data_IF_294882694787
#
_entry.id   IF_294882694787
#
_cell.length_a   1.000
_cell.length_b   1.000
_cell.length_c   1.000
_cell.angle_alpha   90.00
_cell.angle_beta   90.00
_cell.angle_gamma   90.00
#
_symmetry.space_group_name_H-M   'P 1'
#
loop_
_entity.id
_entity.type
_entity.pdbx_description
1 polymer ?
#
# COMPACT_ATOMS: atom_id res chain seq x y z
N UNK A 1 -7.10 -8.77 -42.32
CA UNK A 1 -5.85 -7.85 -41.57
C UNK A 1 -5.74 -6.40 -41.44
N UNK A 2 -7.39 -5.74 -41.30
CA UNK A 2 -7.69 -4.43 -40.70
C UNK A 2 -7.86 -4.57 -39.60
N UNK A 3 -8.38 -5.79 -39.05
CA UNK A 3 -8.74 -6.06 -37.79
C UNK A 3 -7.32 -5.47 -36.13
N UNK A 4 -6.29 -6.04 -36.98
CA UNK A 4 -5.14 -5.85 -35.66
C UNK A 4 -4.15 -4.68 -36.01
N UNK A 5 -4.45 -3.57 -36.84
CA UNK A 5 -4.36 -2.07 -36.53
C UNK A 5 -5.11 -1.05 -35.94
N UNK A 6 -6.62 -1.47 -35.88
CA UNK A 6 -7.03 -0.25 -34.59
C UNK A 6 -7.59 -0.62 -32.91
N UNK A 7 -6.51 -1.81 -32.62
CA UNK A 7 -5.96 -2.02 -31.34
C UNK A 7 -4.79 -1.13 -31.00
N UNK A 8 -3.96 -0.97 -31.43
CA UNK A 8 -2.90 -0.16 -31.22
C UNK A 8 -2.96 1.58 -31.18
N UNK A 9 -3.68 1.68 -30.87
CA UNK A 9 -4.49 2.86 -30.61
C UNK A 9 -5.17 3.60 -28.60
N UNK A 10 -5.16 2.04 -28.10
CA UNK A 10 -5.36 2.26 -26.64
C UNK A 10 -4.69 1.53 -25.92
N UNK A 11 -3.63 1.30 -26.38
CA UNK A 11 -2.62 0.55 -25.84
C UNK A 11 -0.97 1.34 -25.71
N UNK A 12 -0.46 2.04 -24.83
CA UNK A 12 -0.01 3.31 -25.45
C UNK A 12 1.30 3.01 -24.70
N UNK A 13 1.47 2.32 -23.52
CA UNK A 13 2.58 1.80 -22.70
C UNK A 13 3.09 0.43 -22.90
N UNK A 14 4.37 0.64 -22.83
CA UNK A 14 5.23 -0.79 -23.32
C UNK A 14 5.96 -0.98 -22.49
N UNK A 15 5.68 -2.39 -21.42
CA UNK A 15 6.75 -2.92 -20.19
C UNK A 15 7.69 -3.72 -20.86
N UNK A 16 8.63 -3.54 -20.92
CA UNK A 16 9.38 -4.80 -21.87
C UNK A 16 10.13 -5.37 -20.25
N UNK A 17 10.27 -7.01 -21.09
CA UNK A 17 10.69 -8.18 -20.25
C UNK A 17 11.65 -9.31 -21.28
N UNK A 18 12.64 -9.49 -21.10
CA UNK A 18 13.74 -10.21 -22.03
C UNK A 18 12.99 -11.55 -22.56
N UNK A 19 11.93 -11.91 -22.16
CA UNK A 19 10.67 -12.76 -22.85
C UNK A 19 9.63 -12.60 -23.26
N UNK A 20 9.13 -11.11 -22.97
CA UNK A 20 7.55 -10.50 -22.99
C UNK A 20 7.13 -9.19 -23.40
N UNK A 21 6.39 -9.19 -24.18
CA UNK A 21 5.93 -7.71 -24.08
C UNK A 21 4.66 -7.02 -23.67
N UNK A 22 4.46 -6.52 -22.95
CA UNK A 22 3.18 -6.37 -22.39
C UNK A 22 2.90 -4.77 -22.76
N UNK A 23 1.51 -5.02 -23.29
CA UNK A 23 1.14 -3.72 -24.16
C UNK A 23 0.11 -3.47 -22.58
N UNK A 24 -0.28 -1.82 -22.54
CA UNK A 24 -0.99 -1.67 -21.11
C UNK A 24 -2.30 -0.39 -21.76
N UNK A 25 -3.01 0.13 -21.32
CA UNK A 25 -3.81 1.20 -21.48
C UNK A 25 -3.26 2.52 -20.83
N UNK A 26 -2.60 3.49 -21.24
CA UNK A 26 -2.06 4.29 -21.13
C UNK A 26 -2.96 5.13 -20.45
N UNK A 27 -4.07 5.48 -20.74
CA UNK A 27 -5.12 6.35 -20.09
C UNK A 27 -5.37 5.79 -18.95
N UNK A 28 -5.59 5.33 -18.37
CA UNK A 28 -5.82 4.62 -16.98
C UNK A 28 -4.59 4.79 -16.13
N UNK A 29 -3.21 4.34 -16.66
CA UNK A 29 -2.28 4.91 -16.02
C UNK A 29 -2.28 6.45 -15.58
N UNK A 30 -1.84 7.13 -16.61
CA UNK A 30 -2.34 8.44 -16.50
C UNK A 30 -2.80 9.03 -15.42
N UNK A 31 -3.94 8.89 -15.51
CA UNK A 31 -5.59 9.05 -14.67
C UNK A 31 -4.94 8.69 -13.44
N UNK A 32 -4.29 7.95 -13.21
CA UNK A 32 -3.92 7.56 -11.46
C UNK A 32 -2.71 8.14 -11.68
N UNK A 33 -1.84 8.45 -12.34
CA UNK A 33 -0.34 8.73 -11.89
C UNK A 33 0.09 9.76 -13.06
N UNK A 34 0.55 10.67 -12.41
CA UNK A 34 1.23 11.42 -13.68
C UNK A 34 2.87 11.24 -13.84
N UNK A 35 3.73 10.04 -13.03
CA UNK A 35 4.57 9.44 -13.78
C UNK A 35 4.43 9.11 -15.44
N UNK A 36 3.31 8.26 -15.82
CA UNK A 36 3.19 8.10 -16.98
C UNK A 36 2.89 8.92 -17.82
N UNK A 37 2.89 9.90 -17.69
CA UNK A 37 2.43 11.29 -18.68
C UNK A 37 3.62 11.52 -19.33
N UNK A 38 5.26 11.49 -19.34
CA UNK A 38 6.23 11.74 -19.11
C UNK A 38 7.04 10.38 -20.04
N UNK A 39 6.59 9.09 -19.35
CA UNK A 39 7.45 7.66 -19.36
C UNK A 39 6.14 6.47 -20.08
N UNK A 40 6.47 6.61 -21.06
CA UNK A 40 6.03 5.41 -22.18
C UNK A 40 6.55 4.44 -22.22
N UNK A 41 7.74 4.25 -21.94
CA UNK A 41 8.42 2.81 -22.28
C UNK A 41 9.63 2.57 -20.31
N UNK A 42 8.86 1.51 -20.27
CA UNK A 42 9.42 0.62 -18.83
C UNK A 42 10.35 -0.55 -19.29
N UNK A 43 11.51 -0.10 -18.90
CA UNK A 43 12.48 -1.16 -19.17
C UNK A 43 12.63 -2.72 -18.18
N UNK A 44 12.00 -2.22 -17.13
CA UNK A 44 12.11 -2.95 -15.72
C UNK A 44 11.23 -4.10 -15.67
N UNK A 45 11.63 -5.09 -15.92
CA UNK A 45 10.54 -6.21 -15.51
C UNK A 45 10.84 -7.21 -14.35
N UNK A 46 9.52 -7.34 -13.40
CA UNK A 46 9.68 -7.54 -12.76
C UNK A 46 8.66 -8.91 -12.24
N UNK A 47 9.25 -10.18 -11.76
CA UNK A 47 8.09 -11.14 -11.67
C UNK A 47 6.47 -10.93 -11.49
N UNK A 48 6.48 -10.15 -10.74
CA UNK A 48 5.34 -9.37 -10.13
C UNK A 48 4.67 -8.12 -10.50
N UNK A 49 5.49 -7.80 -11.83
CA UNK A 49 4.82 -6.77 -12.83
C UNK A 49 3.51 -7.24 -12.84
N UNK A 50 3.62 -8.51 -13.39
CA UNK A 50 1.64 -8.72 -14.23
C UNK A 50 0.91 -8.39 -13.65
N UNK A 51 1.30 -8.97 -11.85
CA UNK A 51 0.12 -8.51 -10.85
C UNK A 51 -0.03 -7.29 -10.50
N UNK A 52 1.04 -6.73 -9.89
CA UNK A 52 0.96 -4.97 -10.36
C UNK A 52 0.26 -4.64 -10.63
N UNK A 53 -0.01 -4.90 -12.21
CA UNK A 53 -0.48 -4.10 -13.40
C UNK A 53 -2.46 -4.78 -13.24
N UNK A 54 -2.74 -6.10 -12.96
CA UNK A 54 -3.73 -6.59 -12.57
C UNK A 54 -4.50 -5.53 -11.76
N UNK A 55 -4.17 -5.33 -10.31
CA UNK A 55 -4.15 -4.74 -9.14
C UNK A 55 -4.82 -3.58 -9.71
N UNK A 56 -3.66 -2.79 -10.25
CA UNK A 56 -3.91 -1.40 -11.46
C UNK A 56 -4.70 -1.21 -11.64
N UNK A 57 -5.42 -2.33 -11.96
CA UNK A 57 -6.73 -2.64 -13.21
C UNK A 57 -7.90 -2.64 -12.50
N UNK A 58 -7.69 -2.86 -10.75
CA UNK A 58 -8.93 -3.01 -10.00
C UNK A 58 -9.19 -4.48 -10.16
N UNK A 59 -8.46 -5.23 -10.44
CA UNK A 59 -8.46 -7.15 -10.12
C UNK A 59 -8.20 -6.68 -9.12
N UNK A 60 -8.83 -7.47 -7.62
CA UNK A 60 -8.63 -8.17 -6.45
C UNK A 60 -8.47 -9.62 -6.81
N UNK A 61 -6.74 -9.55 -6.39
CA UNK A 61 -6.70 -11.45 -6.27
C UNK A 61 -7.50 -11.97 -5.08
N UNK A 62 -7.68 -13.16 -5.21
CA UNK A 62 -8.28 -13.64 -4.33
C UNK A 62 -7.35 -13.85 -2.67
N UNK A 63 -5.96 -14.20 -3.08
CA UNK A 63 -4.87 -14.17 -2.37
C UNK A 63 -3.82 -13.36 -2.51
N UNK A 64 -3.27 -12.46 -1.83
CA UNK A 64 -2.00 -12.32 -2.38
C UNK A 64 -0.84 -12.78 -1.04
N UNK A 65 0.20 -12.64 -1.26
CA UNK A 65 1.09 -13.49 -0.27
C UNK A 65 2.10 -11.77 0.13
N UNK A 66 2.87 -12.53 1.00
CA UNK A 66 3.45 -11.17 1.39
C UNK A 66 4.68 -10.48 0.25
N UNK A 67 5.46 -11.55 0.30
CA UNK A 67 6.05 -11.54 -0.89
C UNK A 67 6.05 -10.33 -2.34
N UNK A 68 4.87 -11.05 -2.76
CA UNK A 68 3.79 -10.62 -3.46
C UNK A 68 3.36 -9.32 -3.38
N UNK A 69 3.06 -9.08 -2.18
CA UNK A 69 2.12 -7.39 -1.95
C UNK A 69 3.45 -6.52 -1.37
N UNK A 70 4.45 -6.87 -0.85
CA UNK A 70 5.56 -5.52 -0.75
C UNK A 70 6.27 -5.56 -2.29
N UNK A 71 6.61 -6.70 -3.46
CA UNK A 71 7.10 -6.44 -4.77
C UNK A 71 5.73 -5.28 -4.93
N UNK A 72 4.68 -5.57 -5.29
CA UNK A 72 3.74 -4.61 -5.85
C UNK A 72 3.99 -3.07 -4.92
N UNK A 73 3.86 -3.15 -3.61
CA UNK A 73 3.89 -1.81 -3.01
C UNK A 73 5.44 -1.21 -3.78
N UNK A 74 6.19 -1.95 -3.79
CA UNK A 74 7.26 -0.88 -4.21
C UNK A 74 7.37 -0.57 -5.61
N UNK A 75 6.56 -0.90 -6.62
CA UNK A 75 6.04 -0.68 -7.93
C UNK A 75 5.21 0.18 -7.77
N UNK A 76 4.06 0.18 -6.87
CA UNK A 76 3.21 1.29 -6.60
C UNK A 76 3.36 2.35 -6.00
N UNK A 77 4.59 2.37 -5.04
CA UNK A 77 5.53 3.60 -4.77
C UNK A 77 6.06 4.28 -5.52
N UNK A 78 7.11 3.25 -6.55
CA UNK A 78 8.14 3.73 -7.83
C UNK A 78 6.96 4.89 -8.83
N UNK A 79 5.89 3.91 -9.40
CA UNK A 79 5.01 4.55 -10.01
C UNK A 79 4.00 5.56 -9.61
N UNK A 80 3.68 6.07 -7.94
CA UNK A 80 2.87 6.76 -7.46
C UNK A 80 1.42 6.60 -7.72
N UNK A 81 1.42 5.14 -7.10
CA UNK A 81 0.03 5.01 -7.76
C UNK A 81 -0.80 4.18 -5.97
N UNK A 82 -0.62 5.67 -5.40
CA UNK A 82 -1.43 5.55 -4.20
C UNK A 82 -2.87 4.52 -4.05
N UNK A 83 -3.78 4.32 -4.99
CA UNK A 83 -4.95 3.76 -5.37
C UNK A 83 -4.96 2.22 -5.12
N UNK A 84 -3.19 1.93 -5.88
CA UNK A 84 -2.89 0.51 -6.04
C UNK A 84 -2.29 -0.15 -4.21
N UNK A 85 -1.74 0.75 -3.45
CA UNK A 85 -0.93 0.74 -2.37
C UNK A 85 -2.82 0.66 -1.59
N UNK A 86 -3.42 1.08 -1.71
CA UNK A 86 -4.75 1.00 -0.49
C UNK A 86 -5.32 -0.36 -1.28
N UNK A 87 -5.77 -0.52 -2.40
CA UNK A 87 -6.17 -1.99 -2.75
C UNK A 87 -5.48 -3.20 -2.28
N UNK A 88 -4.21 -3.33 -2.14
CA UNK A 88 -3.09 -4.24 -1.62
C UNK A 88 -3.51 -4.33 -0.02
N UNK A 89 -3.33 -2.87 0.52
CA UNK A 89 -3.69 -2.98 1.96
C UNK A 89 -5.07 -3.80 1.89
N UNK A 90 -5.98 -3.12 1.87
CA UNK A 90 -7.05 -3.87 2.15
C UNK A 90 -7.18 -5.09 1.73
N UNK A 91 -6.62 -6.28 1.07
CA UNK A 91 -6.65 -7.61 0.71
C UNK A 91 -5.78 -8.00 1.66
N UNK A 92 -5.04 -7.32 2.64
CA UNK A 92 -3.74 -7.92 3.33
C UNK A 92 -4.68 -7.99 4.72
N UNK A 93 -5.78 -7.14 5.02
CA UNK A 93 -6.65 -6.81 6.38
C UNK A 93 -7.76 -7.77 6.09
N UNK A 94 -8.01 -8.42 4.78
CA UNK A 94 -9.01 -8.91 4.88
C UNK A 94 -8.81 -10.47 4.95
N UNK A 95 -7.69 -10.77 4.71
CA UNK A 95 -7.00 -11.87 4.65
C UNK A 95 -6.30 -12.30 5.97
N UNK A 96 -6.24 -11.21 7.28
CA UNK A 96 -5.62 -11.39 8.48
C UNK A 96 -4.40 -11.50 8.03
N UNK A 97 -3.50 -10.32 6.85
CA UNK A 97 -2.35 -10.48 7.15
C UNK A 97 -2.02 -9.34 7.58
N UNK A 98 -1.15 -8.98 8.65
CA UNK A 98 -1.06 -7.83 9.47
C UNK A 98 0.78 -7.93 8.66
N UNK A 99 1.11 -6.56 8.21
CA UNK A 99 2.49 -6.17 7.77
C UNK A 99 3.20 -5.65 9.14
N UNK A 100 4.61 -5.72 9.16
CA UNK A 100 5.39 -5.01 9.88
C UNK A 100 4.93 -3.53 9.98
N UNK A 101 5.86 -2.72 11.05
CA UNK A 101 5.01 -1.67 11.51
C UNK A 101 6.35 -0.39 10.53
N UNK A 102 7.50 -0.80 10.26
CA UNK A 102 8.10 -0.55 9.82
C UNK A 102 7.51 -0.38 8.05
N UNK A 103 7.39 -1.53 7.76
CA UNK A 103 6.92 -1.60 6.26
C UNK A 103 5.74 -1.15 5.94
N UNK A 104 5.11 -0.47 7.22
CA UNK A 104 3.90 0.42 7.53
C UNK A 104 4.12 1.72 7.30
N UNK A 105 5.12 2.09 7.88
CA UNK A 105 6.00 3.44 7.59
C UNK A 105 6.27 3.50 5.92
N UNK A 106 7.37 2.84 5.98
CA UNK A 106 7.86 2.68 4.58
C UNK A 106 7.26 2.51 2.92
N UNK A 107 5.84 2.60 3.03
CA UNK A 107 4.64 2.37 2.53
C UNK A 107 3.53 3.32 2.75
N UNK A 108 3.18 3.87 4.10
CA UNK A 108 2.30 4.41 4.00
C UNK A 108 1.11 3.58 4.47
N UNK A 109 1.18 2.40 5.18
CA UNK A 109 0.06 1.77 5.42
C UNK A 109 -0.37 2.14 6.65
N UNK A 110 -1.53 3.20 6.66
CA UNK A 110 -2.01 4.10 7.75
C UNK A 110 -2.93 2.77 8.47
N UNK A 111 -3.45 2.27 7.66
CA UNK A 111 -4.74 1.42 8.33
C UNK A 111 -4.07 -0.13 9.22
N UNK A 112 -2.90 -0.61 8.57
CA UNK A 112 -2.31 -1.64 9.31
C UNK A 112 -1.12 -0.71 10.47
N UNK A 113 -1.37 0.73 10.21
CA UNK A 113 -0.24 1.17 11.48
C UNK A 113 -1.75 1.24 12.53
N UNK A 114 -2.84 1.52 12.56
CA UNK A 114 -3.54 1.38 13.48
C UNK A 114 -4.44 0.27 13.66
N UNK A 115 -4.07 -0.74 13.01
CA UNK A 115 -4.77 -1.88 13.52
C UNK A 115 -2.88 -2.56 14.53
N UNK A 116 -1.92 -2.47 14.08
CA UNK A 116 -0.94 -2.49 14.79
C UNK A 116 -0.90 -1.90 16.07
N UNK A 117 -1.08 -0.56 16.29
CA UNK A 117 -1.11 0.61 17.16
C UNK A 117 -2.00 -0.05 18.41
N UNK A 118 -2.92 -0.53 18.07
CA UNK A 118 -4.17 -1.48 19.22
C UNK A 118 -3.80 -2.57 19.96
N UNK A 119 -2.51 -3.30 19.44
CA UNK A 119 -1.90 -4.29 19.52
C UNK A 119 -0.81 -3.68 20.63
N UNK A 120 -0.24 -3.24 19.76
CA UNK A 120 0.31 -2.75 21.03
C UNK A 120 0.50 -2.59 22.81
N UNK A 121 0.95 -2.86 23.29
CA UNK A 121 0.59 -3.64 24.68
C UNK A 121 1.13 -2.13 25.54
N UNK A 122 2.21 -1.70 25.37
CA UNK A 122 3.13 -0.54 26.33
C UNK A 122 3.58 0.92 25.49
N UNK A 123 3.67 1.94 26.11
CA UNK A 123 4.30 2.85 25.54
C UNK A 123 5.84 2.39 24.61
N UNK A 124 6.78 1.88 25.83
CA UNK A 124 7.87 1.37 25.76
C UNK A 124 7.99 0.20 24.40
N UNK A 125 7.23 -0.73 23.83
CA UNK A 125 7.23 -1.18 22.84
C UNK A 125 7.24 -0.22 21.59
N UNK A 126 6.40 0.50 21.78
CA UNK A 126 5.96 1.76 20.78
C UNK A 126 7.10 2.20 20.25
N UNK A 127 7.91 2.96 21.12
CA UNK A 127 8.60 3.40 21.32
C UNK A 127 10.24 2.70 20.72
N UNK A 128 10.67 1.74 20.78
CA UNK A 128 11.33 0.72 20.60
C UNK A 128 11.40 0.24 18.99
N UNK A 129 9.80 0.41 18.49
CA UNK A 129 9.82 0.04 16.62
C UNK A 129 9.94 1.65 16.37
N UNK A 130 9.42 2.90 17.03
CA UNK A 130 9.68 3.94 16.47
C UNK A 130 11.32 4.40 16.32
N UNK A 131 12.05 3.65 16.86
CA UNK A 131 13.62 4.08 16.76
C UNK A 131 14.21 2.97 15.70
N UNK A 132 13.83 2.05 15.08
CA UNK A 132 13.83 1.43 14.27
C UNK A 132 13.84 2.19 12.67
N UNK A 133 12.94 3.03 12.85
CA UNK A 133 12.22 4.02 11.52
C UNK A 133 12.84 5.21 11.49
N UNK A 134 12.66 5.85 10.31
CA UNK A 134 13.48 7.34 10.19
C UNK A 134 12.38 8.26 9.97
N UNK A 135 11.85 8.65 11.15
CA UNK A 135 10.57 9.49 11.82
C UNK A 135 10.56 10.64 10.77
N UNK A 136 11.53 11.15 10.30
CA UNK A 136 11.55 12.49 9.26
C UNK A 136 10.78 11.98 8.06
N UNK A 137 11.18 10.79 7.69
CA UNK A 137 10.29 10.07 6.62
C UNK A 137 8.91 9.49 6.64
N UNK A 138 8.27 9.56 7.95
CA UNK A 138 7.14 9.40 7.95
C UNK A 138 6.07 10.66 7.45
N UNK A 139 5.03 9.79 7.12
CA UNK A 139 4.12 10.38 6.13
C UNK A 139 2.91 11.58 7.69
N UNK A 140 2.99 12.65 7.56
CA UNK A 140 2.06 13.14 8.29
C UNK A 140 1.01 12.64 8.92
N UNK A 141 0.29 11.91 8.39
CA UNK A 141 -0.75 11.12 8.96
C UNK A 141 -0.13 10.05 9.81
N UNK A 142 0.72 9.39 9.48
CA UNK A 142 1.44 7.86 10.35
C UNK A 142 1.83 8.88 11.91
N UNK A 143 2.35 9.85 11.50
CA UNK A 143 2.60 10.97 13.10
C UNK A 143 1.49 11.19 13.80
N UNK A 144 0.23 10.98 13.32
CA UNK A 144 -1.00 11.76 13.96
C UNK A 144 -1.08 10.58 14.52
N UNK A 145 -1.12 9.18 13.82
CA UNK A 145 -1.86 8.31 14.60
C UNK A 145 -1.33 7.96 15.49
N UNK A 146 0.60 7.57 15.64
CA UNK A 146 1.32 7.83 16.81
C UNK A 146 0.95 8.69 17.83
N UNK A 147 0.73 9.97 17.50
CA UNK A 147 0.94 11.12 18.73
C UNK A 147 -1.06 10.62 19.22
N UNK A 148 -1.63 10.13 18.41
CA UNK A 148 -2.94 10.38 19.07
C UNK A 148 -2.87 8.97 20.11
N UNK A 149 -2.29 7.70 20.02
CA UNK A 149 -2.26 7.00 20.69
C UNK A 149 -1.35 7.23 21.97
N UNK A 150 -0.17 7.80 21.74
CA UNK A 150 0.15 8.22 22.66
C UNK A 150 0.07 9.13 23.94
N UNK A 151 -1.14 9.96 23.37
CA UNK A 151 -1.45 10.80 24.21
C UNK A 151 -2.90 10.07 24.83
N UNK A 152 -3.12 8.83 24.80
CA UNK A 152 -4.10 7.97 24.94
C UNK A 152 -3.86 7.31 25.96
N UNK A 153 -2.10 6.24 25.90
CA UNK A 153 -2.06 6.21 27.10
C UNK A 153 -1.61 6.34 28.10
N UNK A 154 -1.11 7.76 28.00
CA UNK A 154 -1.22 8.72 29.19
C UNK A 154 -2.53 9.03 30.02
N UNK A 155 -3.32 8.74 29.56
CA UNK A 155 -4.82 9.38 30.16
C UNK A 155 -5.44 8.17 31.23
N UNK A 156 -5.33 7.01 31.04
CA UNK A 156 -6.00 5.83 31.67
C UNK A 156 -4.94 5.14 32.74
N UNK A 157 -5.56 5.06 33.81
CA UNK A 157 -5.36 4.09 34.74
C UNK A 157 -5.27 2.20 34.08
N UNK A 158 -4.14 1.75 33.83
CA UNK A 158 -3.83 0.18 33.54
C UNK A 158 -4.31 -0.31 34.02
N UNK A 159 -5.80 -0.34 33.92
CA UNK A 159 -6.76 -1.59 34.02
C UNK A 159 -6.82 -2.21 32.82
N UNK A 160 -6.41 -3.65 32.79
CA UNK A 160 -5.83 -4.18 31.96
C UNK A 160 -6.53 -4.26 30.72
N UNK A 161 -6.47 -4.58 29.56
CA UNK A 161 -6.37 -4.51 28.11
C UNK A 161 -7.27 -5.43 27.53
N UNK A 162 -8.17 -5.96 28.85
CA UNK A 162 -8.89 -7.08 27.98
C UNK A 162 -10.25 -6.72 27.55
N UNK A 163 -10.27 -6.93 26.40
CA UNK A 163 -11.64 -7.29 25.26
C UNK A 163 -12.75 -5.75 25.49
N UNK A 164 -12.17 -5.05 24.95
CA UNK A 164 -13.92 -4.26 24.76
C UNK A 164 -13.74 -3.82 23.05
N UNK A 165 -15.40 -3.67 22.55
CA UNK A 165 -14.96 -3.48 21.41
C UNK A 165 -14.78 -2.20 20.92
N UNK A 166 -14.40 -2.11 20.24
CA UNK A 166 -13.22 -0.76 19.47
C UNK A 166 -14.25 -0.66 18.13
N UNK A 167 -14.93 -1.52 17.82
CA UNK A 167 -15.75 -1.50 16.34
C UNK A 167 -15.95 -0.75 15.81
N UNK A 168 -16.43 0.77 16.29
CA UNK A 168 -17.60 1.54 15.39
C UNK A 168 -16.93 2.78 15.49
N UNK A 169 -16.23 3.32 16.33
CA UNK A 169 -15.71 4.77 16.27
C UNK A 169 -14.68 5.29 15.23
N UNK A 170 -13.91 4.32 14.90
CA UNK A 170 -12.84 4.83 13.94
C UNK A 170 -12.79 5.39 12.59
N UNK A 171 -14.07 5.20 12.11
CA UNK A 171 -14.36 5.18 10.45
C UNK A 171 -15.23 6.54 10.16
N UNK A 172 -15.00 7.59 11.83
CA UNK A 172 -16.28 9.13 11.46
C UNK A 172 -15.07 9.98 11.65
N UNK A 173 -13.80 9.91 11.39
CA UNK A 173 -12.97 11.31 11.19
C UNK A 173 -12.60 11.40 9.79
N UNK A 174 -13.15 12.11 9.06
CA UNK A 174 -12.66 12.63 7.52
C UNK A 174 -11.51 12.19 6.87
#
# INVERSE_FOLDING_TARGET
MALRYRIKERLDIMFNSPSRYMFWNGQLLTFHSSFFHSEKKIQEYSEHLELFLQIAHGVRPEKIDYRAANNCFLLAKKYRLWNVIRLIEDQLIVNDYIMDVEECFVFGLNRHLVIWLKEVESLEEMVEELEKVDIQDMSGEAMKQCVKFFMMSRGTPTVSRRKKAWHLDWCRCE
#
